data_IF_722158587628
#
_entry.id   IF_722158587628
#
_cell.length_a   1.000
_cell.length_b   1.000
_cell.length_c   1.000
_cell.angle_alpha   90.00
_cell.angle_beta   90.00
_cell.angle_gamma   90.00
#
_symmetry.space_group_name_H-M   'P 1'
#
loop_
_entity.id
_entity.type
_entity.pdbx_description
1 polymer ?
#
# COMPACT_ATOMS: atom_id res chain seq x y z
N UNK A 1 19.90 9.63 6.57
CA UNK A 1 18.76 8.60 5.97
C UNK A 1 17.64 8.11 6.49
N UNK A 2 16.50 8.26 5.42
CA UNK A 2 15.55 8.02 5.96
C UNK A 2 15.09 7.15 5.03
N UNK A 3 14.13 6.11 5.94
CA UNK A 3 13.40 4.92 4.98
C UNK A 3 11.95 5.21 4.76
N UNK A 4 11.81 5.33 3.86
CA UNK A 4 10.51 5.79 3.44
C UNK A 4 9.18 4.82 3.43
N UNK A 5 9.25 4.03 2.76
CA UNK A 5 8.48 2.68 2.96
C UNK A 5 8.78 1.10 2.86
N UNK A 6 8.24 0.15 3.07
CA UNK A 6 8.29 -0.92 3.17
C UNK A 6 7.44 -1.42 1.78
N UNK A 7 8.13 -2.37 0.75
CA UNK A 7 7.12 -3.15 -0.48
C UNK A 7 6.69 -4.18 -0.39
N UNK A 8 5.76 -4.83 -0.93
CA UNK A 8 4.94 -6.17 -0.43
C UNK A 8 4.32 -6.49 -1.97
N UNK A 9 4.86 -7.54 -2.47
CA UNK A 9 4.57 -7.97 -3.72
C UNK A 9 2.85 -8.73 -3.27
N UNK A 10 2.10 -8.57 -3.96
CA UNK A 10 0.62 -9.16 -3.86
C UNK A 10 -0.34 -10.05 -4.52
N UNK A 11 -0.86 -11.15 -4.23
CA UNK A 11 -1.63 -11.33 -5.80
C UNK A 11 -3.39 -11.43 -5.63
N UNK A 12 -3.57 -11.21 -4.61
CA UNK A 12 -4.82 -10.61 -4.07
C UNK A 12 -4.73 -9.30 -3.30
N UNK A 13 -4.58 -7.77 -3.86
CA UNK A 13 -4.61 -6.34 -3.63
C UNK A 13 -5.98 -6.21 -2.31
N UNK A 14 -7.19 -6.55 -2.60
CA UNK A 14 -8.87 -6.77 -1.97
C UNK A 14 -8.45 -7.19 -0.91
N UNK A 15 -7.72 -8.23 -0.59
CA UNK A 15 -7.78 -9.12 0.44
C UNK A 15 -6.48 -8.78 1.20
N UNK A 16 -5.46 -8.05 0.88
CA UNK A 16 -4.49 -7.49 1.33
C UNK A 16 -4.96 -6.27 1.66
N UNK A 17 -5.53 -5.18 1.33
CA UNK A 17 -5.88 -3.85 2.10
C UNK A 17 -7.17 -4.77 3.37
N UNK A 18 -7.64 -5.05 3.33
CA UNK A 18 -8.81 -5.79 4.20
C UNK A 18 -7.88 -6.23 5.31
N UNK A 19 -7.15 -7.02 5.41
CA UNK A 19 -5.86 -7.64 6.29
C UNK A 19 -5.39 -6.42 6.64
N UNK A 20 -4.83 -5.62 6.40
CA UNK A 20 -4.26 -3.92 7.23
C UNK A 20 -4.99 -3.15 7.57
N UNK A 21 -6.39 -3.11 6.43
CA UNK A 21 -7.15 -2.61 7.77
C UNK A 21 -7.37 -3.15 9.25
N UNK A 22 -7.51 -4.39 9.61
CA UNK A 22 -7.93 -4.86 10.53
C UNK A 22 -6.80 -4.44 11.47
N UNK A 23 -5.22 -4.15 11.07
CA UNK A 23 -4.56 -3.69 12.02
C UNK A 23 -4.34 -2.18 12.06
N UNK A 24 -5.56 -1.35 11.53
CA UNK A 24 -5.96 0.30 11.49
C UNK A 24 -5.01 0.74 9.99
N UNK A 25 -4.45 0.14 9.37
CA UNK A 25 -3.79 1.26 8.43
C UNK A 25 -5.20 1.03 7.06
N UNK A 26 -5.08 2.72 6.46
CA UNK A 26 -6.38 2.95 5.38
C UNK A 26 -5.18 3.40 4.01
N UNK A 27 -6.18 3.28 3.17
CA UNK A 27 -5.16 3.65 1.89
C UNK A 27 -5.10 5.22 1.66
N UNK A 28 -4.04 5.63 1.30
CA UNK A 28 -3.78 7.17 1.60
C UNK A 28 -3.50 7.38 -0.15
N UNK A 29 -2.70 6.37 -0.27
CA UNK A 29 -2.57 6.55 -2.22
C UNK A 29 -2.65 5.25 -2.78
N UNK A 30 -3.24 5.93 -4.27
CA UNK A 30 -3.03 4.66 -5.39
C UNK A 30 -2.54 4.99 -6.76
N UNK A 31 -1.63 4.49 -7.49
CA UNK A 31 -1.74 4.14 -8.43
C UNK A 31 -1.97 3.37 -9.56
N UNK A 32 -2.30 3.70 -10.98
CA UNK A 32 -2.40 2.67 -11.67
C UNK A 32 -1.97 2.70 -12.91
N UNK A 33 -1.55 1.71 -13.62
CA UNK A 33 -0.59 1.68 -14.80
C UNK A 33 -0.69 0.53 -15.80
N UNK A 34 -1.84 0.96 -16.49
CA UNK A 34 -2.34 -0.09 -17.70
C UNK A 34 -0.87 -0.61 -18.51
N UNK A 35 -0.26 0.14 -19.02
CA UNK A 35 0.89 -0.36 -20.27
C UNK A 35 2.18 -0.95 -19.16
N UNK A 36 2.43 -1.17 -17.93
CA UNK A 36 2.91 -1.52 -17.65
C UNK A 36 2.29 -2.79 -16.24
N UNK A 37 0.70 -2.97 -16.53
CA UNK A 37 0.10 -3.95 -15.60
C UNK A 37 0.81 -3.97 -14.30
N UNK A 38 0.43 -3.20 -13.68
CA UNK A 38 0.56 -2.75 -12.46
C UNK A 38 -0.16 -2.00 -11.70
N UNK A 39 -0.14 -2.18 -10.18
CA UNK A 39 -1.00 -1.37 -9.45
C UNK A 39 -0.10 -1.28 -7.89
N UNK A 40 -0.47 0.32 -8.00
CA UNK A 40 1.02 0.41 -6.81
C UNK A 40 -0.47 1.17 -5.40
N UNK A 41 -0.45 0.70 -4.33
CA UNK A 41 -1.56 1.12 -3.03
C UNK A 41 -0.32 1.32 -1.89
N UNK A 42 -0.40 2.14 -1.51
CA UNK A 42 0.19 2.78 -0.32
C UNK A 42 -1.01 3.14 0.79
N UNK A 43 -0.55 2.16 2.16
CA UNK A 43 -1.20 2.09 3.10
C UNK A 43 -0.61 2.81 4.26
N UNK A 44 -0.95 3.39 5.26
CA UNK A 44 -0.57 4.20 6.06
C UNK A 44 -1.43 4.39 7.67
N UNK A 45 -1.03 4.53 8.83
CA UNK A 45 -1.58 4.72 9.97
C UNK A 45 -2.49 6.02 9.89
N UNK A 46 -3.32 6.16 10.12
CA UNK A 46 -3.90 7.74 10.33
C UNK A 46 -3.13 8.57 11.27
N UNK A 47 -2.41 9.99 10.73
CA UNK A 47 -1.60 10.75 11.52
C UNK A 47 0.08 10.28 11.53
N UNK A 48 0.17 8.99 10.96
CA UNK A 48 1.54 8.64 10.66
C UNK A 48 1.66 8.06 8.90
N UNK A 49 1.50 9.24 8.14
CA UNK A 49 1.62 9.29 6.52
C UNK A 49 3.03 8.89 6.44
N UNK A 50 3.85 9.27 6.92
CA UNK A 50 5.38 9.06 6.92
C UNK A 50 5.51 7.66 7.00
N UNK A 51 4.87 6.90 7.28
CA UNK A 51 5.36 5.40 7.32
C UNK A 51 4.26 4.27 6.33
N UNK A 52 4.66 4.47 5.15
CA UNK A 52 3.45 3.39 4.30
C UNK A 52 4.56 2.25 4.02
N UNK A 53 3.31 1.64 4.12
CA UNK A 53 3.37 0.23 3.45
C UNK A 53 2.55 0.16 2.07
N UNK A 54 3.35 0.11 0.99
CA UNK A 54 3.03 0.07 -0.54
C UNK A 54 3.07 -1.84 -0.59
N UNK A 55 2.04 -2.02 -1.40
CA UNK A 55 1.87 -3.03 -2.18
C UNK A 55 1.73 -3.20 -3.25
N UNK A 56 2.72 -3.62 -4.58
CA UNK A 56 2.42 -4.20 -5.61
C UNK A 56 1.58 -5.49 -6.11
N UNK A 57 0.66 -5.01 -7.37
CA UNK A 57 0.15 -5.93 -7.98
C UNK A 57 0.30 -6.03 -9.10
#
# INVERSE_FOLDING_TARGET
MKYLHTMIRVTDPAKTIAFFETLGLKEVRRMENEKGRFTLIFLSVPGDEDAEVELTH
#
